data_IF_917962319508
#
_entry.id   IF_917962319508
#
_cell.length_a   1.000
_cell.length_b   1.000
_cell.length_c   1.000
_cell.angle_alpha   90.00
_cell.angle_beta   90.00
_cell.angle_gamma   90.00
#
_symmetry.space_group_name_H-M   'P 1'
#
loop_
_entity.id
_entity.type
_entity.pdbx_description
1 polymer ?
#
# COMPACT_ATOMS: atom_id res chain seq x y z
N UNK A 1 29.35 -8.46 -13.90
CA UNK A 1 29.27 -10.07 -14.12
C UNK A 1 28.93 -10.54 -15.41
N UNK A 2 28.71 -9.66 -16.42
CA UNK A 2 28.03 -10.33 -17.63
C UNK A 2 26.59 -10.58 -17.96
N UNK A 3 25.91 -10.79 -16.76
CA UNK A 3 24.60 -11.14 -16.59
C UNK A 3 23.21 -10.25 -17.48
N UNK A 4 22.69 -10.36 -18.86
CA UNK A 4 21.87 -9.64 -18.99
C UNK A 4 20.71 -10.54 -18.90
N UNK A 5 20.02 -9.39 -19.07
CA UNK A 5 18.11 -9.60 -18.19
C UNK A 5 17.74 -8.36 -17.87
N UNK A 6 16.35 -8.66 -17.25
CA UNK A 6 15.75 -8.31 -16.28
C UNK A 6 15.67 -8.22 -15.34
N UNK A 7 16.32 -7.88 -14.03
CA UNK A 7 16.35 -8.15 -12.91
C UNK A 7 15.43 -7.22 -11.90
N UNK A 8 15.05 -7.52 -10.68
CA UNK A 8 14.54 -7.04 -9.82
C UNK A 8 15.76 -5.87 -8.82
N UNK A 9 15.94 -4.82 -8.79
CA UNK A 9 16.20 -3.79 -8.36
C UNK A 9 16.72 -4.00 -6.84
N UNK A 10 15.57 -4.45 -6.43
CA UNK A 10 15.61 -4.71 -5.08
C UNK A 10 16.48 -5.63 -4.35
N UNK A 11 16.42 -6.39 -4.81
CA UNK A 11 17.11 -7.98 -4.29
C UNK A 11 18.52 -7.95 -5.37
N UNK A 12 19.29 -7.17 -6.40
CA UNK A 12 20.56 -7.47 -6.81
C UNK A 12 21.53 -6.64 -6.04
N UNK A 13 22.01 -7.30 -5.61
CA UNK A 13 23.32 -6.38 -5.25
C UNK A 13 24.51 -5.61 -6.00
N UNK A 14 24.77 -4.73 -5.44
CA UNK A 14 25.77 -3.72 -6.66
C UNK A 14 26.89 -4.21 -6.78
N UNK A 15 27.45 -4.13 -7.86
CA UNK A 15 29.27 -4.94 -8.32
C UNK A 15 29.51 -3.57 -8.95
N UNK A 16 30.88 -3.35 -9.04
CA UNK A 16 31.96 -2.37 -10.09
C UNK A 16 31.50 -2.81 -11.30
N UNK A 17 31.82 -1.73 -11.82
CA UNK A 17 31.50 -1.72 -13.54
C UNK A 17 29.85 -2.04 -13.89
N UNK A 18 29.44 -2.67 -13.01
CA UNK A 18 26.98 -2.76 -12.89
C UNK A 18 26.92 -1.38 -14.04
N UNK A 19 26.14 -2.00 -14.86
CA UNK A 19 25.88 -0.68 -15.96
C UNK A 19 24.14 -1.30 -15.90
N UNK A 20 23.13 -0.49 -15.26
CA UNK A 20 21.69 -0.29 -15.17
C UNK A 20 21.31 0.54 -15.95
N UNK A 21 20.18 -0.16 -16.75
CA UNK A 21 18.89 0.63 -17.33
C UNK A 21 17.99 0.50 -17.29
N UNK A 22 17.19 1.71 -16.64
CA UNK A 22 15.60 1.32 -16.14
C UNK A 22 14.46 1.67 -17.10
N UNK A 23 14.92 1.94 -18.25
CA UNK A 23 13.86 2.72 -19.02
C UNK A 23 14.17 2.17 -20.27
N UNK A 24 14.76 0.63 -20.56
CA UNK A 24 14.15 0.39 -21.98
C UNK A 24 13.04 -0.52 -22.71
N UNK A 25 13.18 -0.20 -23.63
CA UNK A 25 11.60 -0.68 -24.39
C UNK A 25 10.96 -1.81 -23.48
N UNK A 26 12.01 -2.93 -22.99
CA UNK A 26 11.64 -4.37 -22.54
C UNK A 26 10.94 -3.92 -21.32
N UNK A 27 11.73 -3.02 -20.46
CA UNK A 27 11.70 -2.74 -18.80
C UNK A 27 10.31 -2.24 -18.61
N UNK A 28 10.05 -1.19 -19.36
CA UNK A 28 8.97 -0.18 -19.74
C UNK A 28 7.22 -1.57 -20.10
N UNK A 29 7.70 -2.54 -20.90
CA UNK A 29 6.62 -3.65 -21.35
C UNK A 29 6.24 -4.00 -19.74
N UNK A 30 7.52 -4.81 -19.43
CA UNK A 30 7.84 -5.59 -18.23
C UNK A 30 7.02 -4.93 -16.70
N UNK A 31 7.15 -3.63 -16.56
CA UNK A 31 6.41 -3.12 -14.99
C UNK A 31 4.97 -2.34 -16.00
N UNK A 32 4.87 -2.38 -17.08
CA UNK A 32 3.21 -2.84 -17.51
C UNK A 32 2.67 -3.74 -17.20
N UNK A 33 2.93 -4.84 -17.69
CA UNK A 33 2.55 -6.06 -18.13
C UNK A 33 2.24 -6.54 -15.76
N UNK A 34 3.00 -6.33 -14.95
CA UNK A 34 3.07 -6.02 -13.39
C UNK A 34 1.52 -5.21 -13.54
N UNK A 35 2.17 -3.94 -13.71
CA UNK A 35 0.63 -3.36 -12.92
C UNK A 35 -0.75 -3.92 -13.36
N UNK A 36 -0.38 -4.27 -15.25
CA UNK A 36 -1.56 -4.64 -15.36
C UNK A 36 -2.42 -6.05 -14.64
N UNK A 37 -1.50 -6.98 -14.10
CA UNK A 37 -1.83 -8.04 -13.25
C UNK A 37 -1.84 -7.54 -11.99
N UNK A 38 -1.39 -6.67 -10.76
CA UNK A 38 -2.19 -5.50 -10.08
C UNK A 38 -3.37 -5.69 -10.06
N UNK A 39 -3.96 -5.04 -11.48
CA UNK A 39 -4.94 -4.18 -11.11
C UNK A 39 -6.00 -5.33 -11.48
N UNK A 40 -5.60 -5.90 -11.36
CA UNK A 40 -6.44 -7.25 -12.01
C UNK A 40 -7.42 -7.52 -10.59
N UNK A 41 -7.06 -7.67 -9.56
CA UNK A 41 -7.07 -8.27 -7.65
C UNK A 41 -7.57 -6.70 -7.21
N UNK A 42 -7.18 -5.63 -7.66
CA UNK A 42 -7.83 -4.47 -6.97
C UNK A 42 -8.89 -4.37 -7.66
N UNK A 43 -10.12 -3.59 -6.86
CA UNK A 43 -11.31 -3.09 -7.15
C UNK A 43 -11.20 -1.78 -6.28
N UNK A 44 -11.96 -0.61 -7.02
CA UNK A 44 -12.34 0.72 -5.85
C UNK A 44 -13.55 0.65 -6.12
N UNK A 45 -14.23 0.98 -5.17
CA UNK A 45 -15.65 0.53 -4.65
C UNK A 45 -16.49 1.93 -4.73
N UNK A 46 -15.43 3.05 -5.17
CA UNK A 46 -15.66 4.50 -5.36
C UNK A 46 -15.86 5.39 -4.23
N UNK A 47 -15.52 5.21 -3.11
CA UNK A 47 -15.74 6.38 -1.93
C UNK A 47 -13.77 6.80 -1.73
N UNK A 48 -14.62 7.94 -1.65
CA UNK A 48 -13.20 9.12 -1.70
C UNK A 48 -12.07 8.62 -0.73
N UNK A 49 -11.02 8.04 -1.19
CA UNK A 49 -9.51 7.77 -0.16
C UNK A 49 -9.14 9.14 0.19
N UNK A 50 -8.69 9.83 1.41
CA UNK A 50 -7.66 10.46 1.34
C UNK A 50 -6.45 10.88 0.44
N UNK A 51 -6.05 9.87 -0.23
CA UNK A 51 -5.17 10.58 -1.15
C UNK A 51 -5.62 9.81 -2.19
N UNK A 52 -6.12 11.07 -3.55
CA UNK A 52 -7.09 10.72 -4.47
C UNK A 52 -6.60 10.02 -5.45
N UNK A 53 -4.63 10.62 -5.17
CA UNK A 53 -3.88 10.43 -6.23
C UNK A 53 -2.61 9.15 -5.64
N UNK A 54 -3.33 7.62 -4.84
CA UNK A 54 -2.19 7.04 -4.32
C UNK A 54 -1.09 6.63 -5.23
N UNK A 55 0.10 5.95 -4.70
CA UNK A 55 1.24 5.91 -5.07
C UNK A 55 1.18 4.94 -6.42
N UNK A 56 0.10 3.89 -5.84
CA UNK A 56 -0.29 2.79 -7.43
C UNK A 56 -0.85 3.20 -8.16
N UNK A 57 -1.86 4.21 -7.78
CA UNK A 57 -2.56 5.24 -8.88
C UNK A 57 -1.79 5.80 -10.16
N UNK A 58 -0.83 6.58 -9.69
CA UNK A 58 -0.09 7.45 -10.21
C UNK A 58 1.09 6.41 -10.98
N UNK A 59 1.78 5.43 -10.60
CA UNK A 59 1.87 4.41 -11.77
C UNK A 59 1.43 3.45 -12.69
N UNK A 60 0.16 3.66 -12.31
CA UNK A 60 -0.46 2.86 -13.20
C UNK A 60 -0.86 3.85 -14.59
N UNK A 61 -1.42 5.33 -13.79
CA UNK A 61 -1.78 6.50 -15.08
C UNK A 61 -0.71 6.67 -16.04
N UNK A 62 0.83 6.86 -15.43
CA UNK A 62 2.11 6.99 -15.59
C UNK A 62 2.69 6.17 -16.73
N UNK A 63 2.09 4.61 -16.67
CA UNK A 63 2.74 3.48 -17.63
C UNK A 63 1.35 3.05 -18.43
N UNK A 64 0.57 4.15 -18.40
CA UNK A 64 -0.65 4.10 -19.41
C UNK A 64 -1.28 2.62 -19.49
N UNK A 65 -1.70 2.46 -18.28
CA UNK A 65 -2.15 1.04 -18.27
C UNK A 65 -3.60 1.42 -18.24
N UNK A 66 -4.85 0.37 -18.62
CA UNK A 66 -5.78 0.27 -18.68
C UNK A 66 -6.88 -0.18 -17.72
N UNK A 67 -7.73 0.70 -16.90
CA UNK A 67 -8.76 0.14 -16.08
C UNK A 67 -9.31 -1.28 -16.27
N UNK A 68 -9.39 -2.47 -15.36
CA UNK A 68 -10.27 -3.76 -16.04
C UNK A 68 -11.58 -3.26 -15.44
N UNK A 69 -12.60 -4.00 -16.46
CA UNK A 69 -14.16 -3.75 -16.06
C UNK A 69 -14.01 -3.80 -14.52
N UNK A 70 -15.21 -3.11 -13.92
CA UNK A 70 -15.72 -3.22 -12.24
C UNK A 70 -15.84 -4.55 -12.42
N UNK A 71 -15.63 -4.93 -11.18
CA UNK A 71 -15.74 -6.38 -10.03
C UNK A 71 -16.31 -6.03 -8.44
N UNK A 72 -16.94 -7.35 -8.32
CA UNK A 72 -18.02 -6.95 -7.13
C UNK A 72 -16.80 -7.51 -6.12
N UNK A 73 -17.14 -6.71 -4.90
CA UNK A 73 -15.64 -6.42 -3.59
C UNK A 73 -15.76 -7.87 -3.20
N UNK A 74 -14.63 -8.32 -3.03
CA UNK A 74 -14.59 -10.08 -2.42
C UNK A 74 -13.86 -9.79 -0.86
N UNK A 75 -13.74 -8.61 -0.09
CA UNK A 75 -14.26 -8.57 1.12
C UNK A 75 -14.84 -6.87 1.50
N UNK A 76 -15.26 -7.04 2.01
CA UNK A 76 -16.27 -6.73 3.51
C UNK A 76 -15.07 -5.24 3.42
N UNK A 77 -15.83 -3.96 3.35
CA UNK A 77 -15.18 -3.04 2.96
C UNK A 77 -14.99 -2.30 4.85
N UNK A 78 -14.34 -1.52 5.39
CA UNK A 78 -14.22 -1.06 6.69
C UNK A 78 -14.24 -2.06 7.76
N UNK A 79 -14.39 -3.31 7.21
CA UNK A 79 -14.41 -4.73 8.23
C UNK A 79 -14.02 -4.57 9.56
N UNK A 80 -12.71 -3.72 9.82
CA UNK A 80 -11.94 -3.80 11.52
C UNK A 80 -12.84 -2.76 12.09
N UNK A 81 -13.31 -2.91 13.37
CA UNK A 81 -13.58 -1.59 14.42
C UNK A 81 -12.67 -0.83 14.60
N UNK A 82 -11.25 -0.99 15.05
CA UNK A 82 -10.35 0.01 15.12
C UNK A 82 -10.63 1.57 14.37
N UNK A 83 -10.91 2.39 15.74
CA UNK A 83 -11.07 3.47 15.28
C UNK A 83 -10.66 4.83 14.21
N UNK A 84 -9.73 4.20 14.00
CA UNK A 84 -8.50 5.49 13.19
C UNK A 84 -8.22 4.67 12.12
N UNK A 85 -8.53 3.52 11.49
CA UNK A 85 -7.61 2.83 10.33
C UNK A 85 -8.76 2.28 9.73
N UNK A 86 -9.10 2.75 8.68
CA UNK A 86 -9.74 1.50 7.41
C UNK A 86 -8.99 1.03 6.92
N UNK A 87 -9.98 0.21 6.99
CA UNK A 87 -9.37 -1.18 5.95
C UNK A 87 -10.25 -1.35 4.87
N UNK A 88 -9.99 -1.25 3.83
CA UNK A 88 -10.40 -2.20 2.19
C UNK A 88 -9.28 -2.99 1.24
N UNK A 89 -9.20 -4.45 1.78
CA UNK A 89 -8.23 -5.62 1.56
C UNK A 89 -8.70 -5.70 -0.32
N UNK A 90 -10.01 -4.93 -1.03
CA UNK A 90 -10.19 -4.97 -2.21
C UNK A 90 -9.34 -3.86 -2.75
N UNK A 91 -8.58 -2.98 -2.24
CA UNK A 91 -7.71 -2.56 -3.04
C UNK A 91 -6.11 -2.87 -2.44
N UNK A 92 -5.99 -4.40 -1.85
CA UNK A 92 -4.83 -4.71 -1.64
C UNK A 92 -3.97 -5.35 -2.47
N UNK A 93 -2.80 -5.10 -3.32
CA UNK A 93 -1.95 -5.41 -4.35
C UNK A 93 -0.89 -6.31 -3.41
N UNK A 94 -1.01 -6.92 -2.53
CA UNK A 94 0.02 -7.68 -1.40
C UNK A 94 0.91 -7.24 -1.71
N UNK A 95 1.45 -5.69 -1.19
CA UNK A 95 3.36 -5.49 -1.45
C UNK A 95 3.72 -5.40 -0.12
N UNK A 96 3.19 -6.26 0.81
CA UNK A 96 3.51 -6.42 2.17
C UNK A 96 4.01 -5.05 3.33
N UNK A 97 4.33 -3.78 2.63
CA UNK A 97 4.24 -2.62 3.02
C UNK A 97 4.36 -2.45 4.68
N UNK A 98 2.91 -3.09 4.60
CA UNK A 98 2.01 -2.54 5.93
C UNK A 98 2.84 -3.74 7.03
N UNK A 99 2.88 -4.66 6.96
CA UNK A 99 2.85 -6.23 7.65
C UNK A 99 4.61 -5.54 8.38
N UNK A 100 5.35 -5.84 7.15
CA UNK A 100 6.97 -5.16 7.24
C UNK A 100 7.00 -3.45 7.90
N UNK A 101 6.18 -2.67 7.75
CA UNK A 101 6.01 -1.51 8.69
C UNK A 101 5.88 -1.91 10.60
N UNK A 102 4.69 -2.57 10.55
CA UNK A 102 4.25 -2.80 11.47
C UNK A 102 5.35 -4.10 12.31
N UNK A 103 6.07 -4.57 11.75
CA UNK A 103 7.12 -5.74 12.37
C UNK A 103 8.29 -5.02 12.49
N UNK A 104 9.07 -4.17 11.21
CA UNK A 104 10.08 -3.97 11.52
C UNK A 104 10.36 -3.10 12.17
N UNK A 105 9.45 -1.34 11.97
CA UNK A 105 9.38 -0.36 12.08
C UNK A 105 9.63 -0.09 13.63
N UNK A 106 8.06 -0.52 14.04
CA UNK A 106 7.07 -0.69 14.79
C UNK A 106 7.66 -1.57 16.64
N UNK A 107 7.89 -2.74 15.59
CA UNK A 107 8.06 -3.58 16.31
C UNK A 107 6.61 -4.20 16.79
N UNK A 108 5.55 -3.82 16.78
CA UNK A 108 4.11 -4.29 16.93
C UNK A 108 3.90 -6.01 16.74
N UNK A 109 3.88 -6.40 15.31
CA UNK A 109 3.85 -7.81 14.62
C UNK A 109 1.97 -7.61 14.76
N UNK A 110 1.09 -6.74 14.80
CA UNK A 110 -0.20 -6.48 14.07
C UNK A 110 -0.72 -7.67 12.91
N UNK A 111 0.18 -6.96 12.14
CA UNK A 111 -0.23 -7.52 10.74
C UNK A 111 0.10 -8.58 10.29
N UNK A 112 0.39 -9.97 9.26
CA UNK A 112 0.64 -10.84 8.72
C UNK A 112 -0.64 -11.39 7.79
N UNK A 113 0.44 -12.25 7.30
CA UNK A 113 -0.60 -12.89 5.76
C UNK A 113 -1.17 -14.62 6.48
N UNK A 114 -2.14 -14.39 5.99
CA UNK A 114 -2.97 -15.73 5.93
C UNK A 114 -3.68 -16.16 4.56
N UNK A 115 -3.41 -17.50 4.28
CA UNK A 115 -3.63 -18.07 2.69
C UNK A 115 -2.34 -18.54 2.27
N UNK A 116 -2.94 -18.93 0.48
CA UNK A 116 -1.67 -19.09 -0.22
C UNK A 116 -2.32 -18.91 -1.28
N UNK A 117 -1.30 -18.05 -2.22
CA UNK A 117 -1.83 -18.45 -4.27
C UNK A 117 -3.21 -16.98 -4.01
N UNK A 118 -3.87 -17.51 -4.23
CA UNK A 118 -4.71 -15.74 -4.85
C UNK A 118 -5.70 -16.07 -3.62
N UNK A 119 -5.81 -17.07 -2.88
CA UNK A 119 -6.05 -16.61 -1.21
C UNK A 119 -5.46 -15.63 -0.18
N UNK A 120 -4.13 -15.53 -0.59
CA UNK A 120 -3.42 -15.24 0.14
C UNK A 120 -4.48 -13.30 0.33
N UNK A 121 -3.72 -13.07 1.79
CA UNK A 121 -4.54 -11.48 1.91
C UNK A 121 -3.98 -11.57 3.61
N UNK A 122 -3.60 -10.11 3.98
CA UNK A 122 -3.36 -9.29 5.10
C UNK A 122 -4.21 -9.78 5.85
N UNK A 123 -4.06 -10.27 7.28
CA UNK A 123 -4.73 -10.46 8.86
C UNK A 123 -4.28 -9.19 10.06
N UNK A 124 -5.14 -9.22 10.54
CA UNK A 124 -5.05 -8.80 12.08
C UNK A 124 -4.64 -9.98 12.84
N UNK A 125 -2.97 -9.77 13.59
CA UNK A 125 -3.60 -11.70 14.14
C UNK A 125 -3.47 -12.24 13.99
N UNK A 126 -4.40 -13.42 14.58
CA UNK A 126 -4.34 -14.76 13.76
C UNK A 126 -6.43 -14.75 13.40
N UNK A 127 -6.03 -13.68 12.16
CA UNK A 127 -7.41 -13.68 12.01
C UNK A 127 -8.95 -12.79 12.65
N UNK A 128 -8.36 -12.34 14.02
CA UNK A 128 -8.95 -11.51 15.01
C UNK A 128 -9.28 -9.53 14.43
N UNK A 129 -9.25 -9.13 15.30
CA UNK A 129 -9.45 -7.39 15.27
C UNK A 129 -7.70 -6.88 15.09
N UNK A 130 -7.86 -5.86 14.42
CA UNK A 130 -6.53 -4.92 15.26
C UNK A 130 -6.39 -4.96 16.50
N UNK A 131 -7.35 -4.34 17.17
CA UNK A 131 -7.23 -4.41 18.70
C UNK A 131 -7.33 -5.63 19.78
N UNK A 132 -7.76 -6.77 19.06
CA UNK A 132 -7.43 -7.99 19.43
C UNK A 132 -5.58 -8.55 19.77
N UNK A 133 -5.57 -7.96 18.18
CA UNK A 133 -4.04 -8.07 18.10
C UNK A 133 -2.88 -7.23 18.67
N UNK A 134 -3.23 -6.29 19.62
CA UNK A 134 -3.19 -5.35 20.35
C UNK A 134 -2.51 -3.96 19.28
N UNK A 135 -3.10 -3.74 18.64
CA UNK A 135 -2.65 -2.40 17.59
C UNK A 135 -2.84 -1.24 18.73
N UNK A 136 -1.70 -0.63 18.54
CA UNK A 136 -1.58 0.69 19.50
C UNK A 136 -2.37 1.97 18.27
N UNK A 137 -2.61 1.92 17.36
CA UNK A 137 -3.16 2.81 16.32
C UNK A 137 -2.13 3.93 15.84
N UNK A 138 -0.92 3.27 15.88
CA UNK A 138 0.15 4.61 15.71
C UNK A 138 0.03 4.83 14.19
N UNK A 139 -0.83 4.52 12.71
CA UNK A 139 -0.98 4.87 11.70
C UNK A 139 0.20 4.33 10.83
N UNK A 140 1.66 3.71 11.32
CA UNK A 140 2.21 3.34 10.45
C UNK A 140 1.99 2.78 9.13
N UNK A 141 0.92 1.34 9.66
CA UNK A 141 0.15 0.89 7.96
C UNK A 141 -0.11 1.57 7.06
N UNK A 142 -1.05 2.85 7.76
CA UNK A 142 -1.50 3.78 6.92
C UNK A 142 -0.60 4.49 5.78
N UNK A 143 0.43 5.00 6.36
CA UNK A 143 1.55 5.99 5.77
C UNK A 143 2.33 4.55 4.68
N UNK A 144 2.73 3.72 5.17
CA UNK A 144 3.12 2.99 3.97
C UNK A 144 2.53 2.41 2.94
N UNK A 145 0.70 2.32 2.95
CA UNK A 145 0.07 1.53 1.57
C UNK A 145 -0.01 2.38 0.75
N UNK A 146 0.64 1.62 -0.40
CA UNK A 146 0.52 2.55 -1.48
C UNK A 146 -0.18 2.60 -2.31
N UNK A 147 -1.74 2.11 -1.45
CA UNK A 147 -3.12 1.90 -2.88
C UNK A 147 -4.43 2.49 -1.47
N UNK A 148 -4.12 2.76 -0.63
CA UNK A 148 -5.23 3.40 0.64
C UNK A 148 -5.93 2.05 0.41
N UNK A 149 -5.45 0.40 0.67
CA UNK A 149 -6.04 -0.25 1.38
C UNK A 149 -6.31 -0.59 2.88
N UNK A 150 -5.31 0.72 3.32
CA UNK A 150 -5.15 0.84 4.96
C UNK A 150 -5.14 2.10 4.42
N UNK A 151 -6.08 3.26 5.20
CA UNK A 151 -6.35 4.70 5.19
C UNK A 151 -6.28 5.25 6.31
N UNK A 152 -6.96 6.21 6.40
CA UNK A 152 -7.14 6.98 8.09
C UNK A 152 -8.36 7.30 8.18
N UNK A 153 -9.57 6.46 8.59
CA UNK A 153 -10.61 6.63 8.99
C UNK A 153 -11.77 7.50 9.57
N UNK A 154 -11.10 8.32 9.64
CA UNK A 154 -11.30 9.76 10.32
C UNK A 154 -11.81 10.72 9.31
N UNK A 155 -10.83 10.47 8.37
CA UNK A 155 -10.86 11.59 6.66
C UNK A 155 -11.33 10.67 5.64
N UNK A 156 -11.57 9.64 5.86
CA UNK A 156 -12.01 8.46 4.26
C UNK A 156 -12.83 9.32 4.12
N UNK A 157 -13.53 9.92 2.87
CA UNK A 157 -15.09 10.29 2.14
C UNK A 157 -14.77 11.95 2.87
N UNK A 158 -14.01 12.65 3.30
CA UNK A 158 -13.55 13.95 3.44
C UNK A 158 -13.81 14.54 2.34
N UNK A 159 -13.19 14.39 1.03
CA UNK A 159 -12.99 15.13 -0.07
C UNK A 159 -11.47 15.44 -0.15
N UNK A 160 -11.18 16.54 -1.21
CA UNK A 160 -9.83 17.03 -1.18
C UNK A 160 -9.84 18.32 -0.02
N UNK A 161 -8.79 18.62 0.35
CA UNK A 161 -8.44 19.51 1.48
C UNK A 161 -8.72 21.14 0.62
N UNK A 162 -9.05 21.88 0.41
CA UNK A 162 -9.06 23.43 0.10
C UNK A 162 -7.72 23.88 0.30
N UNK A 163 -6.92 23.69 1.60
CA UNK A 163 -5.72 24.00 1.58
C UNK A 163 -4.83 22.91 2.75
N UNK A 164 -3.76 23.02 2.12
CA UNK A 164 -3.02 21.95 3.10
C UNK A 164 -1.51 23.04 4.08
N UNK A 165 -1.50 22.95 5.33
CA UNK A 165 -1.29 23.76 5.72
C UNK A 165 0.28 23.06 7.15
N UNK A 166 1.58 23.19 6.66
CA UNK A 166 2.60 22.44 7.64
C UNK A 166 2.62 23.39 8.83
N UNK A 167 1.88 22.48 10.27
CA UNK A 167 2.37 23.25 11.45
C UNK A 167 3.09 22.29 12.13
N UNK A 168 3.24 23.11 13.58
CA UNK A 168 4.32 22.19 14.57
C UNK A 168 2.86 21.26 15.39
N UNK A 169 3.52 20.38 16.20
CA UNK A 169 2.72 19.53 17.14
C UNK A 169 2.39 19.95 18.34
N UNK A 170 1.21 20.15 18.87
CA UNK A 170 1.17 20.97 19.76
C UNK A 170 0.93 19.99 21.44
N UNK A 171 1.37 19.02 21.49
CA UNK A 171 1.12 17.60 22.18
C UNK A 171 2.42 17.28 23.06
N UNK A 172 3.53 17.14 22.85
CA UNK A 172 4.77 17.18 23.36
C UNK A 172 5.80 17.64 22.84
N UNK A 173 6.65 18.15 23.64
CA UNK A 173 8.31 19.06 23.48
C UNK A 173 8.70 18.78 22.47
N UNK A 174 8.64 17.23 21.73
CA UNK A 174 9.24 16.95 20.53
C UNK A 174 9.31 17.92 19.04
N UNK A 175 7.67 19.03 19.28
CA UNK A 175 7.81 19.62 18.16
C UNK A 175 7.42 19.05 16.78
N UNK A 176 7.10 18.09 16.31
CA UNK A 176 7.25 17.57 15.04
C UNK A 176 6.30 18.42 14.20
N UNK A 177 6.42 17.95 12.89
CA UNK A 177 5.69 19.13 11.86
C UNK A 177 4.79 17.80 11.30
N UNK A 178 3.41 18.11 11.05
CA UNK A 178 2.55 17.56 10.37
C UNK A 178 1.36 18.40 9.65
#
# INVERSE_FOLDING_TARGET
DGRHGEFTACTLPVAEGMVARSETPAVLQTRRQILELLLREYHDAGYASNDPETEFMYWVRRYDVPMPPAREPRYAINSDPNPFVWVDLNKCIHCNRCVRACAEVQGRFVWDIAGRGRDSHIVAGAGTTMLDARCESCGACVAYCPTGALDNKMSVGAGKPDRIVTTTCGYCGVGCRF
#
